data_IF_185029508252
#
_entry.id   IF_185029508252
#
_cell.length_a   1.000
_cell.length_b   1.000
_cell.length_c   1.000
_cell.angle_alpha   90.00
_cell.angle_beta   90.00
_cell.angle_gamma   90.00
#
_symmetry.space_group_name_H-M   'P 1'
#
loop_
_entity.id
_entity.type
_entity.pdbx_description
1 polymer ?
#
# COMPACT_ATOMS: atom_id res chain seq x y z
N UNK A 1 2.63 -11.29 -7.89
CA UNK A 1 3.81 -11.39 -8.17
C UNK A 1 4.17 -10.15 -7.88
N UNK A 2 5.91 -9.72 -8.00
CA UNK A 2 6.61 -8.75 -8.26
C UNK A 2 7.09 -7.88 -9.81
N UNK A 3 7.48 -6.90 -9.86
CA UNK A 3 7.93 -6.53 -11.07
C UNK A 3 8.99 -6.73 -11.81
N UNK A 4 9.51 -7.75 -10.64
CA UNK A 4 10.82 -8.39 -11.25
C UNK A 4 10.59 -9.51 -11.80
N UNK A 5 9.81 -10.26 -11.17
CA UNK A 5 9.32 -12.08 -11.64
C UNK A 5 8.20 -11.74 -13.24
N UNK A 6 7.68 -10.53 -13.17
CA UNK A 6 6.95 -10.35 -14.35
C UNK A 6 8.05 -9.66 -15.61
N UNK A 7 9.02 -9.12 -15.21
CA UNK A 7 10.21 -8.85 -16.36
C UNK A 7 9.83 -8.05 -17.05
N UNK A 8 9.80 -8.19 -17.85
CA UNK A 8 9.67 -6.93 -19.74
C UNK A 8 8.19 -6.69 -19.61
N UNK A 9 7.57 -7.86 -19.51
CA UNK A 9 5.78 -7.30 -19.24
C UNK A 9 5.65 -6.86 -18.57
N UNK A 10 6.14 -6.22 -17.49
CA UNK A 10 5.41 -5.43 -16.49
C UNK A 10 4.89 -3.63 -16.75
N UNK A 11 3.80 -3.87 -16.71
CA UNK A 11 3.25 -2.13 -16.93
C UNK A 11 2.72 -1.84 -15.44
N UNK A 12 3.31 -0.46 -15.28
CA UNK A 12 2.49 -0.25 -13.47
C UNK A 12 1.41 0.48 -13.74
N UNK A 13 0.69 0.57 -15.09
CA UNK A 13 -0.55 1.19 -14.98
C UNK A 13 -1.37 0.02 -15.05
N UNK A 14 -0.95 -1.25 -15.58
CA UNK A 14 -1.85 -2.57 -15.56
C UNK A 14 -2.16 -2.95 -13.59
N UNK A 15 -0.33 -2.52 -13.24
CA UNK A 15 -0.39 -3.11 -11.97
C UNK A 15 -1.51 -2.29 -10.63
N UNK A 16 -1.08 -1.27 -11.38
CA UNK A 16 -2.37 -0.42 -10.56
C UNK A 16 -3.94 -0.36 -10.75
N UNK A 17 -4.28 -0.56 -11.85
CA UNK A 17 -5.49 -0.69 -12.47
C UNK A 17 -6.17 -2.27 -11.99
N UNK A 18 -5.21 -3.55 -12.27
CA UNK A 18 -5.79 -4.63 -11.91
C UNK A 18 -5.06 -5.79 -10.99
N UNK A 19 -3.66 -4.67 -10.51
CA UNK A 19 -2.94 -5.57 -9.57
C UNK A 19 -2.08 -7.10 -10.38
N UNK A 20 -1.37 -7.63 -9.42
CA UNK A 20 -0.25 -8.41 -9.60
C UNK A 20 -0.37 -9.97 -9.33
N UNK A 21 -2.02 -10.28 -9.25
CA UNK A 21 -1.76 -11.52 -9.00
C UNK A 21 -1.79 -12.56 -10.27
N UNK A 22 -1.16 -13.53 -10.31
CA UNK A 22 -0.40 -14.15 -11.24
C UNK A 22 -1.54 -14.40 -12.31
N UNK A 23 -2.75 -15.08 -12.15
CA UNK A 23 -3.42 -15.37 -13.56
C UNK A 23 -4.05 -14.08 -14.15
N UNK A 24 -4.17 -12.79 -13.13
CA UNK A 24 -4.72 -11.70 -13.72
C UNK A 24 -3.45 -11.14 -14.66
N UNK A 25 -2.07 -10.95 -14.08
CA UNK A 25 -0.98 -10.63 -15.07
C UNK A 25 -1.28 -11.83 -16.33
N UNK A 26 -1.01 -13.00 -16.13
CA UNK A 26 -1.15 -13.54 -17.84
C UNK A 26 -2.35 -13.24 -18.42
N UNK A 27 -3.45 -12.85 -18.03
CA UNK A 27 -4.85 -12.96 -18.61
C UNK A 27 -4.35 -11.65 -19.38
N UNK A 28 -4.10 -10.47 -18.39
CA UNK A 28 -4.00 -9.46 -19.30
C UNK A 28 -2.98 -9.24 -20.40
N UNK A 29 -2.14 -9.65 -20.46
CA UNK A 29 -0.85 -9.94 -21.33
C UNK A 29 -1.37 -10.92 -22.61
N UNK A 30 -2.27 -11.96 -22.33
CA UNK A 30 -3.29 -12.54 -23.65
C UNK A 30 -3.90 -11.18 -24.04
N UNK A 31 -3.94 -10.19 -23.51
CA UNK A 31 -5.01 -8.89 -24.77
C UNK A 31 -6.56 -9.28 -23.84
N UNK A 32 -6.93 -9.94 -22.45
CA UNK A 32 -8.11 -10.54 -22.21
C UNK A 32 -8.76 -9.60 -21.01
N UNK A 33 -9.34 -8.47 -21.46
CA UNK A 33 -8.81 -7.10 -19.93
C UNK A 33 -10.46 -7.61 -19.40
N UNK A 34 -11.69 -7.96 -20.32
CA UNK A 34 -12.76 -8.28 -19.49
C UNK A 34 -12.66 -9.41 -18.53
N UNK A 35 -11.74 -11.16 -18.96
CA UNK A 35 -11.71 -11.83 -18.11
C UNK A 35 -11.09 -11.32 -16.92
N UNK A 36 -10.15 -10.48 -17.26
CA UNK A 36 -9.24 -10.07 -15.82
C UNK A 36 -9.96 -9.46 -14.50
N UNK A 37 -11.37 -8.90 -15.25
CA UNK A 37 -11.91 -8.12 -14.46
C UNK A 37 -13.21 -9.42 -13.86
N UNK A 38 -13.71 -10.09 -14.77
CA UNK A 38 -14.02 -11.16 -13.79
C UNK A 38 -13.95 -12.05 -13.24
N UNK A 39 -12.22 -11.89 -12.97
CA UNK A 39 -11.32 -13.13 -12.28
C UNK A 39 -11.35 -12.52 -11.03
N UNK A 40 -10.76 -11.42 -11.21
CA UNK A 40 -11.06 -10.44 -9.97
C UNK A 40 -11.89 -9.94 -9.20
N UNK A 41 -13.34 -9.94 -9.88
CA UNK A 41 -14.58 -9.98 -9.07
C UNK A 41 -14.67 -11.67 -8.90
N UNK A 42 -14.61 -11.88 -9.28
CA UNK A 42 -14.70 -13.81 -8.65
C UNK A 42 -13.60 -13.50 -7.48
N UNK A 43 -12.48 -13.68 -7.57
CA UNK A 43 -11.57 -13.36 -6.70
C UNK A 43 -11.89 -12.69 -5.43
N UNK A 44 -12.00 -11.48 -5.40
CA UNK A 44 -13.17 -10.76 -4.31
C UNK A 44 -13.94 -11.35 -3.32
N UNK A 45 -15.53 -11.82 -4.36
CA UNK A 45 -16.83 -11.97 -4.36
C UNK A 45 -16.60 -13.81 -3.15
N UNK A 46 -16.03 -14.27 -4.21
CA UNK A 46 -15.69 -15.93 -3.76
C UNK A 46 -14.71 -15.88 -2.38
N UNK A 47 -13.52 -15.75 -3.07
CA UNK A 47 -12.44 -16.45 -2.47
C UNK A 47 -11.85 -15.88 -1.46
N UNK A 48 -11.89 -14.52 -1.53
CA UNK A 48 -12.17 -13.89 -0.02
C UNK A 48 -13.14 -14.09 1.08
N UNK A 49 -14.25 -13.96 0.32
CA UNK A 49 -15.45 -14.85 1.39
C UNK A 49 -15.44 -15.61 1.97
N UNK A 50 -14.76 -17.19 1.22
CA UNK A 50 -14.67 -18.31 1.82
C UNK A 50 -13.65 -18.14 2.72
N UNK A 51 -12.46 -17.74 1.89
CA UNK A 51 -11.26 -18.11 2.86
C UNK A 51 -11.05 -17.24 4.97
N UNK A 52 -11.97 -15.74 4.53
CA UNK A 52 -11.93 -15.39 5.95
C UNK A 52 -13.51 -15.84 6.31
N UNK A 53 -14.62 -16.77 6.16
CA UNK A 53 -15.35 -17.10 6.24
C UNK A 53 -15.07 -18.42 7.38
N UNK A 54 -14.20 -19.16 6.77
CA UNK A 54 -13.29 -20.09 7.46
C UNK A 54 -12.74 -19.70 8.51
N UNK A 55 -11.80 -19.17 8.59
CA UNK A 55 -11.36 -17.95 9.70
C UNK A 55 -11.85 -17.59 10.84
N UNK A 56 -12.68 -16.37 10.52
CA UNK A 56 -13.39 -15.75 11.69
C UNK A 56 -14.59 -16.43 12.23
N UNK A 57 -14.96 -17.68 11.86
CA UNK A 57 -16.04 -17.87 12.64
C UNK A 57 -17.13 -17.59 12.30
N UNK A 58 -17.68 -16.47 11.09
CA UNK A 58 -17.96 -15.40 11.12
C UNK A 58 -19.57 -16.08 10.58
N UNK A 59 -20.43 -16.06 11.81
CA UNK A 59 -22.03 -15.91 12.06
C UNK A 59 -22.53 -15.08 11.08
N UNK A 60 -22.03 -14.18 10.42
CA UNK A 60 -22.40 -12.72 9.72
C UNK A 60 -21.96 -11.93 8.44
N UNK A 61 -22.04 -13.30 7.57
CA UNK A 61 -21.25 -13.13 6.15
C UNK A 61 -21.39 -11.69 5.46
N UNK A 62 -22.79 -11.08 5.74
CA UNK A 62 -23.00 -9.76 5.32
C UNK A 62 -22.38 -8.64 5.60
N UNK A 63 -21.96 -8.73 7.57
CA UNK A 63 -21.41 -7.81 8.25
C UNK A 63 -20.34 -7.34 7.55
N UNK A 64 -19.44 -8.49 7.20
CA UNK A 64 -18.01 -8.84 6.68
C UNK A 64 -18.18 -8.40 5.04
N UNK A 65 -18.88 -8.52 4.55
CA UNK A 65 -19.04 -7.78 3.32
C UNK A 65 -18.97 -6.19 3.01
N UNK A 66 -19.65 -5.37 4.34
CA UNK A 66 -19.76 -4.21 4.04
C UNK A 66 -18.26 -3.62 4.96
N UNK A 67 -18.19 -4.52 5.84
CA UNK A 67 -16.61 -4.19 6.32
C UNK A 67 -15.46 -3.99 5.37
N UNK A 68 -15.43 -5.23 4.56
CA UNK A 68 -14.56 -4.84 3.24
C UNK A 68 -14.68 -3.95 2.41
N UNK A 69 -16.02 -3.68 2.00
CA UNK A 69 -16.12 -2.75 1.14
C UNK A 69 -15.34 -1.21 1.46
N UNK A 70 -15.85 -0.50 3.37
CA UNK A 70 -15.23 0.11 3.91
C UNK A 70 -13.89 0.41 3.93
N UNK A 71 -13.12 -0.94 4.74
CA UNK A 71 -12.04 -1.44 4.73
C UNK A 71 -11.39 -0.81 3.33
N UNK A 72 -11.38 -1.26 1.82
CA UNK A 72 -10.94 -1.53 0.68
C UNK A 72 -10.91 0.36 0.53
N UNK A 73 -11.73 1.31 0.68
CA UNK A 73 -12.21 2.76 0.57
C UNK A 73 -11.07 3.09 1.50
N UNK A 74 -10.30 2.82 2.61
CA UNK A 74 -9.55 3.60 3.56
C UNK A 74 -8.18 2.57 3.19
N UNK A 75 -7.77 2.06 2.31
CA UNK A 75 -6.89 1.28 1.61
C UNK A 75 -5.30 2.35 1.30
N UNK A 76 -4.27 2.55 2.21
CA UNK A 76 -3.22 3.57 2.62
C UNK A 76 -3.51 4.44 3.30
N UNK A 77 -4.83 5.03 4.06
CA UNK A 77 -5.21 5.61 4.50
C UNK A 77 -5.14 5.21 6.26
N UNK A 78 -4.99 6.32 6.67
CA UNK A 78 -5.04 6.02 8.05
C UNK A 78 -6.50 5.72 8.87
N UNK A 79 -6.44 4.26 10.05
CA UNK A 79 -7.60 3.39 10.11
C UNK A 79 -8.41 4.63 11.45
N UNK A 80 -9.12 4.83 11.15
CA UNK A 80 -10.53 5.36 12.25
C UNK A 80 -11.11 4.13 12.61
N UNK A 81 -10.90 3.27 13.56
CA UNK A 81 -11.65 1.81 13.77
C UNK A 81 -12.97 2.26 14.08
N UNK A 82 -13.70 3.58 14.91
CA UNK A 82 -15.08 3.99 14.95
C UNK A 82 -15.76 4.54 13.65
N UNK A 83 -15.14 5.07 12.74
CA UNK A 83 -15.63 5.43 11.24
C UNK A 83 -16.00 4.29 10.52
N UNK A 84 -14.88 3.24 10.39
CA UNK A 84 -15.28 1.88 9.94
C UNK A 84 -16.30 1.41 10.67
N UNK A 85 -16.31 1.28 11.62
CA UNK A 85 -17.72 0.73 12.42
C UNK A 85 -19.09 1.27 11.65
N UNK A 86 -19.05 2.48 12.00
CA UNK A 86 -20.05 3.15 11.75
C UNK A 86 -20.51 3.12 10.10
N UNK A 87 -19.25 3.32 9.43
CA UNK A 87 -20.17 3.27 7.76
C UNK A 87 -20.49 1.64 7.37
N UNK A 88 -19.43 0.68 8.23
CA UNK A 88 -20.13 -0.85 7.84
C UNK A 88 -21.45 -1.31 8.27
N UNK A 89 -21.56 -0.63 9.55
CA UNK A 89 -22.48 -0.62 10.59
C UNK A 89 -22.29 -1.98 11.24
N UNK A 90 -21.45 -2.35 11.72
CA UNK A 90 -20.67 -3.03 12.49
C UNK A 90 -19.93 -2.71 13.49
N UNK A 91 -20.13 -3.84 14.73
CA UNK A 91 -19.62 -3.23 16.07
C UNK A 91 -17.96 -2.91 15.98
N UNK A 92 -17.92 -1.84 16.67
CA UNK A 92 -15.89 -1.74 16.47
C UNK A 92 -14.97 -2.81 17.07
N UNK A 93 -15.55 -4.03 17.92
CA UNK A 93 -14.50 -4.61 18.62
C UNK A 93 -14.46 -5.81 17.53
N UNK A 94 -16.03 -6.14 16.67
CA UNK A 94 -15.61 -7.03 15.30
C UNK A 94 -15.05 -6.60 14.02
N UNK A 95 -15.17 -4.93 14.20
CA UNK A 95 -14.01 -4.30 13.14
C UNK A 95 -12.73 -4.24 12.80
N UNK A 96 -12.41 -4.61 14.28
CA UNK A 96 -11.09 -4.76 14.41
C UNK A 96 -10.22 -6.00 14.53
N UNK A 97 -11.14 -7.50 15.33
CA UNK A 97 -11.46 -8.36 14.98
C UNK A 97 -11.33 -8.59 13.17
N UNK A 98 -11.94 -8.48 12.65
CA UNK A 98 -12.07 -8.51 10.51
C UNK A 98 -10.71 -7.91 10.56
N UNK A 99 -10.29 -7.18 10.82
CA UNK A 99 -8.95 -6.06 10.51
C UNK A 99 -7.85 -7.53 10.92
N UNK A 100 -7.73 -8.03 12.04
CA UNK A 100 -6.97 -8.69 12.49
C UNK A 100 -7.04 -10.40 11.44
N UNK A 101 -7.69 -10.31 11.31
CA UNK A 101 -7.98 -11.47 10.04
C UNK A 101 -7.56 -11.26 8.73
N UNK A 102 -7.96 -10.27 8.71
CA UNK A 102 -7.33 -9.64 7.02
C UNK A 102 -5.81 -10.24 7.11
N UNK A 103 -5.21 -9.03 8.51
CA UNK A 103 -3.70 -9.65 8.46
C UNK A 103 -3.64 -11.03 8.74
N UNK A 104 -3.67 -11.88 9.37
CA UNK A 104 -3.75 -13.41 9.80
C UNK A 104 -3.86 -14.07 8.37
N UNK A 105 -4.88 -13.82 7.69
CA UNK A 105 -5.26 -14.45 6.18
C UNK A 105 -3.77 -13.78 4.77
N UNK A 106 -3.00 -12.99 4.95
CA UNK A 106 -2.31 -12.30 4.53
C UNK A 106 -3.33 -10.89 3.17
N UNK A 107 -4.59 -11.08 3.44
CA UNK A 107 -4.85 -10.10 2.43
C UNK A 107 -4.47 -8.55 3.08
N UNK A 108 -3.58 -8.08 3.83
CA UNK A 108 -3.06 -6.90 3.72
C UNK A 108 -2.46 -6.93 5.44
N UNK A 109 -1.74 -5.70 5.66
CA UNK A 109 -0.70 -5.15 6.76
C UNK A 109 -1.30 -3.79 6.87
N UNK A 110 -1.19 -3.67 8.63
CA UNK A 110 -0.90 -2.59 9.43
C UNK A 110 0.92 -2.04 9.11
N UNK A 111 0.95 -0.91 8.66
CA UNK A 111 1.66 -0.06 8.76
C UNK A 111 1.27 1.04 9.80
N UNK A 112 2.41 0.52 10.66
CA UNK A 112 2.38 1.44 12.53
C UNK A 112 3.39 2.53 11.76
N UNK A 113 2.64 3.88 12.61
CA UNK A 113 3.62 5.01 12.70
C UNK A 113 5.25 4.83 13.14
N UNK A 114 6.35 5.06 12.92
CA UNK A 114 7.76 4.77 13.42
C UNK A 114 7.91 4.81 15.41
N UNK A 115 7.21 6.16 15.62
CA UNK A 115 7.50 6.52 16.96
C UNK A 115 6.90 5.46 18.17
N UNK A 116 7.46 4.44 18.58
CA UNK A 116 6.82 3.39 19.48
C UNK A 116 5.96 3.91 20.41
N UNK A 117 6.96 5.26 21.13
CA UNK A 117 6.21 5.77 22.53
C UNK A 117 4.36 6.12 22.68
N UNK A 118 3.94 6.12 21.26
CA UNK A 118 3.08 6.47 20.28
C UNK A 118 1.69 5.59 20.37
N UNK A 119 2.57 4.19 20.54
CA UNK A 119 1.56 2.84 20.20
C UNK A 119 0.32 2.49 21.12
N UNK A 120 -0.06 3.25 21.83
CA UNK A 120 -1.05 3.08 23.01
C UNK A 120 -2.45 3.69 22.30
N UNK A 121 -1.91 4.99 21.28
CA UNK A 121 -2.79 6.03 20.78
C UNK A 121 -2.41 6.44 18.97
N UNK A 122 -1.51 5.84 18.47
CA UNK A 122 -1.30 5.86 17.25
C UNK A 122 -2.34 4.87 15.95
N UNK A 123 -2.58 5.49 15.69
CA UNK A 123 -3.53 4.88 14.44
C UNK A 123 -2.61 4.46 13.09
N UNK A 124 -2.65 3.26 13.02
CA UNK A 124 -1.79 2.48 11.68
C UNK A 124 -2.56 2.47 10.79
N UNK A 125 -1.60 2.76 9.08
CA UNK A 125 -2.64 2.62 7.61
C UNK A 125 -2.78 0.97 7.82
N UNK A 126 -3.54 0.97 6.71
CA UNK A 126 -3.88 -0.41 5.97
C UNK A 126 -3.62 -0.70 4.73
N UNK A 127 -2.77 -1.53 4.29
CA UNK A 127 -2.57 -1.86 2.75
C UNK A 127 -3.36 -3.42 2.61
N UNK A 128 -3.78 -3.49 1.50
CA UNK A 128 -4.41 -4.75 0.53
C UNK A 128 -3.34 -5.03 0.39
N UNK A 129 -3.16 -6.16 0.42
CA UNK A 129 -1.58 -7.24 -0.60
C UNK A 129 -2.13 -6.64 -2.41
N UNK A 130 -3.17 -6.28 -2.74
CA UNK A 130 -3.12 -6.32 -4.33
C UNK A 130 -3.97 -5.31 -4.62
N UNK A 131 -3.38 -3.95 -5.46
CA UNK A 131 -4.28 -2.99 -5.89
C UNK A 131 -5.46 -3.28 -6.80
N UNK A 132 -5.32 -4.66 -7.60
CA UNK A 132 -6.28 -4.94 -8.44
C UNK A 132 -7.69 -5.42 -7.08
N UNK A 133 -7.39 -6.55 -5.90
CA UNK A 133 -8.08 -6.52 -5.59
C UNK A 133 -9.20 -5.28 -4.49
N UNK A 134 -8.07 -3.98 -4.03
CA UNK A 134 -8.81 -2.72 -3.50
C UNK A 134 -10.26 -2.17 -4.61
N UNK A 135 -9.46 -2.31 -5.66
CA UNK A 135 -10.08 -1.82 -7.36
C UNK A 135 -11.71 -2.21 -6.72
N UNK A 136 -11.44 -3.90 -7.00
CA UNK A 136 -12.48 -5.56 -7.23
C UNK A 136 -13.58 -5.02 -5.95
N UNK A 137 -12.98 -4.72 -4.73
CA UNK A 137 -13.87 -4.45 -3.45
C UNK A 137 -14.26 -2.95 -3.31
N UNK A 138 -13.85 -2.21 -4.19
CA UNK A 138 -14.47 -1.00 -4.41
C UNK A 138 -15.70 -0.75 -5.81
N UNK A 139 -15.42 -1.88 -6.61
CA UNK A 139 -16.42 -1.96 -7.93
C UNK A 139 -15.50 -0.79 -8.74
N UNK A 140 -14.75 -0.80 -8.77
CA UNK A 140 -13.86 0.14 -9.98
C UNK A 140 -13.14 0.02 -10.90
N UNK A 141 -13.53 -1.60 -11.56
CA UNK A 141 -12.44 -2.43 -12.50
C UNK A 141 -12.76 -1.77 -13.70
N UNK A 142 -14.41 -1.01 -14.21
CA UNK A 142 -14.42 -0.35 -15.54
C UNK A 142 -13.90 0.63 -15.73
N UNK A 143 -13.49 2.10 -14.99
CA UNK A 143 -13.11 2.44 -15.48
C UNK A 143 -11.37 2.67 -14.92
N UNK A 144 -10.93 3.34 -15.95
CA UNK A 144 -9.48 3.72 -15.30
C UNK A 144 -8.79 4.39 -14.12
N UNK A 145 -8.07 4.29 -13.10
CA UNK A 145 -7.75 5.07 -12.17
C UNK A 145 -7.78 6.53 -12.32
N UNK A 146 -8.44 7.45 -11.49
CA UNK A 146 -8.57 8.41 -11.16
C UNK A 146 -7.38 9.13 -10.70
N UNK A 147 -6.66 10.57 -11.44
CA UNK A 147 -5.47 10.82 -10.41
C UNK A 147 -5.08 10.74 -8.85
N UNK A 148 -6.00 10.98 -8.22
CA UNK A 148 -6.44 10.98 -6.55
C UNK A 148 -6.23 8.90 -6.35
N UNK A 149 -6.89 8.32 -7.11
CA UNK A 149 -6.80 7.17 -7.15
C UNK A 149 -5.50 6.13 -7.09
N UNK A 150 -4.68 6.75 -8.09
CA UNK A 150 -3.55 6.69 -8.80
C UNK A 150 -2.57 6.89 -7.77
N UNK A 151 -2.19 7.72 -7.06
CA UNK A 151 -2.12 8.15 -5.51
C UNK A 151 -1.98 7.20 -4.33
N UNK A 152 -2.86 6.52 -3.97
CA UNK A 152 -2.96 6.14 -2.65
C UNK A 152 -2.42 4.25 -3.65
N UNK A 153 -2.86 4.04 -4.68
CA UNK A 153 -2.75 3.18 -5.20
C UNK A 153 -1.12 2.60 -5.85
N UNK A 154 -0.73 3.88 -5.67
CA UNK A 154 0.91 3.86 -6.07
C UNK A 154 1.66 3.68 -4.91
N UNK A 155 0.98 4.26 -4.26
CA UNK A 155 1.92 4.20 -2.74
C UNK A 155 1.40 2.67 -2.32
N UNK A 156 0.63 1.88 -2.24
CA UNK A 156 -0.05 0.48 -1.71
C UNK A 156 0.97 -0.23 -2.90
N UNK A 157 1.09 -0.28 -3.94
CA UNK A 157 1.78 -1.30 -5.04
C UNK A 157 3.65 -1.01 -4.68
N UNK A 158 4.04 0.08 -4.00
CA UNK A 158 5.32 0.69 -3.57
C UNK A 158 5.68 -0.12 -2.21
N UNK A 159 4.51 0.01 -1.86
CA UNK A 159 4.76 -0.63 0.11
C UNK A 159 5.02 -2.24 -0.27
N UNK A 160 3.91 -2.97 -0.84
CA UNK A 160 4.31 -4.06 -1.31
C UNK A 160 5.46 -4.43 -1.76
N UNK A 161 5.72 -4.25 -2.93
CA UNK A 161 6.81 -4.41 -3.84
C UNK A 161 8.12 -4.20 -2.58
N UNK A 162 8.43 -3.20 -1.88
CA UNK A 162 9.18 -2.99 -0.46
C UNK A 162 9.04 -4.51 0.05
N UNK A 163 7.94 -4.79 0.86
CA UNK A 163 7.40 -5.43 1.84
C UNK A 163 8.10 -6.78 0.94
N UNK A 164 7.65 -7.42 -0.25
CA UNK A 164 8.23 -8.23 -0.71
C UNK A 164 9.69 -8.52 -1.27
N UNK A 165 10.12 -7.28 -1.33
CA UNK A 165 11.75 -7.31 -1.41
C UNK A 165 12.21 -7.63 0.23
N UNK A 166 12.13 -6.95 1.02
CA UNK A 166 12.70 -7.45 1.99
C UNK A 166 12.69 -8.79 2.41
N UNK A 167 11.19 -9.05 2.39
CA UNK A 167 11.16 -10.96 2.64
C UNK A 167 12.10 -11.95 1.91
N UNK A 168 12.28 -11.49 0.27
CA UNK A 168 12.69 -12.11 -0.48
C UNK A 168 14.22 -11.99 -0.13
N UNK A 169 14.85 -10.86 0.11
CA UNK A 169 16.21 -11.33 0.50
C UNK A 169 16.39 -10.93 1.82
N UNK A 170 15.58 -11.20 2.73
CA UNK A 170 15.82 -11.33 4.48
C UNK A 170 16.56 -10.19 4.89
N UNK A 171 15.96 -8.99 4.22
CA UNK A 171 16.37 -7.31 4.97
C UNK A 171 16.05 -7.45 6.50
N UNK A 172 17.05 -6.89 7.39
CA UNK A 172 16.60 -6.69 8.81
C UNK A 172 16.48 -5.38 9.00
N UNK A 173 14.76 -5.00 8.11
CA UNK A 173 14.38 -3.59 7.94
C UNK A 173 13.09 -3.77 8.32
N UNK A 174 12.45 -2.85 9.24
CA UNK A 174 11.38 -2.84 9.71
C UNK A 174 10.74 -1.51 8.44
N UNK A 175 9.41 -1.69 8.12
CA UNK A 175 8.70 -0.67 7.57
C UNK A 175 7.25 0.12 8.20
N UNK A 176 7.39 1.00 8.68
CA UNK A 176 6.62 2.25 9.25
C UNK A 176 6.28 3.45 8.29
N UNK A 177 5.45 4.30 8.78
CA UNK A 177 5.77 5.42 8.26
C UNK A 177 6.21 6.75 9.53
N UNK A 178 6.57 7.86 9.15
CA UNK A 178 6.78 8.94 9.97
C UNK A 178 5.46 9.67 9.85
N UNK A 179 5.09 10.43 11.13
CA UNK A 179 3.89 11.46 11.26
C UNK A 179 4.54 12.27 12.49
N UNK A 180 4.26 13.81 12.35
CA UNK A 180 4.29 15.32 13.14
C UNK A 180 3.56 16.16 12.93
N UNK A 181 1.62 15.93 13.70
CA UNK A 181 1.18 16.80 13.10
C UNK A 181 0.66 16.37 11.95
N UNK A 182 0.36 17.33 11.06
CA UNK A 182 0.05 17.63 9.12
C UNK A 182 1.03 17.09 8.76
N UNK A 183 2.80 16.72 8.83
CA UNK A 183 3.83 16.59 8.43
C UNK A 183 3.59 14.45 7.81
N UNK A 184 3.87 14.27 6.96
CA UNK A 184 3.97 12.58 6.84
C UNK A 184 4.96 12.36 5.77
N UNK A 185 5.48 11.00 6.06
CA UNK A 185 6.39 11.02 5.00
C UNK A 185 5.63 8.93 5.20
N UNK A 186 5.62 8.93 3.75
CA UNK A 186 4.58 7.67 3.34
C UNK A 186 5.21 6.22 4.26
N UNK A 187 6.92 6.11 3.89
CA UNK A 187 7.32 4.86 4.29
C UNK A 187 8.64 5.66 4.26
N UNK A 188 8.82 4.94 6.05
CA UNK A 188 10.32 5.30 6.53
C UNK A 188 11.38 3.43 7.22
N UNK A 189 12.25 3.12 6.57
CA UNK A 189 12.81 1.93 6.46
C UNK A 189 14.09 2.36 7.47
N UNK A 190 13.57 1.29 8.50
CA UNK A 190 14.24 1.43 9.61
C UNK A 190 15.23 -0.37 9.97
N UNK A 191 16.48 0.14 9.86
CA UNK A 191 17.23 -0.86 10.48
C UNK A 191 17.43 -1.20 11.88
N UNK A 192 18.56 -2.30 11.98
CA UNK A 192 19.19 -2.31 13.43
C UNK A 192 19.64 -1.65 14.03
N UNK A 193 20.25 -0.58 13.45
CA UNK A 193 20.86 0.62 13.95
C UNK A 193 20.03 2.11 13.58
N UNK A 194 18.75 2.11 13.74
CA UNK A 194 17.29 2.62 13.35
C UNK A 194 17.26 3.30 11.94
N UNK A 195 16.48 4.54 11.94
CA UNK A 195 16.12 4.70 10.13
C UNK A 195 17.23 4.45 9.32
N UNK A 196 16.86 4.24 7.84
CA UNK A 196 18.05 4.13 7.37
C UNK A 196 17.85 4.90 5.95
N UNK A 197 16.49 5.13 5.85
CA UNK A 197 16.53 6.11 4.50
C UNK A 197 14.52 5.60 4.25
N UNK A 198 14.09 6.76 3.92
CA UNK A 198 12.70 7.18 3.59
C UNK A 198 12.38 7.33 2.28
N UNK A 199 11.08 7.29 1.96
CA UNK A 199 10.25 7.22 1.07
C UNK A 199 9.07 8.39 0.83
N UNK A 200 9.23 9.14 0.15
CA UNK A 200 7.52 9.62 -0.52
C UNK A 200 6.69 9.37 -1.80
N UNK A 201 5.65 8.63 -1.51
CA UNK A 201 5.06 8.09 -3.13
C UNK A 201 4.94 9.73 -3.96
N UNK A 202 4.54 10.07 -5.37
CA UNK A 202 4.62 10.90 -5.79
C UNK A 202 3.93 9.98 -6.95
N UNK A 203 2.74 10.16 -8.09
CA UNK A 203 2.12 10.17 -9.30
C UNK A 203 1.87 11.50 -10.25
N UNK A 204 2.39 12.24 -10.12
CA UNK A 204 2.54 13.57 -10.46
C UNK A 204 4.21 14.17 -10.52
N UNK A 205 4.26 15.40 -11.29
CA UNK A 205 6.14 15.55 -11.20
C UNK A 205 6.18 16.90 -9.79
N UNK A 206 5.33 16.78 -9.40
CA UNK A 206 5.15 17.34 -8.13
C UNK A 206 6.17 16.50 -6.89
N UNK A 207 6.41 17.46 -5.95
CA UNK A 207 7.43 17.18 -5.03
C UNK A 207 6.94 17.03 -3.65
N UNK A 208 7.43 16.45 -2.57
CA UNK A 208 7.82 16.85 -1.60
C UNK A 208 7.25 17.77 -0.32
N UNK A 209 6.31 18.70 0.15
CA UNK A 209 6.41 19.86 0.52
C UNK A 209 7.24 20.46 1.20
N UNK A 210 7.94 21.64 1.32
CA UNK A 210 9.05 21.93 2.14
C UNK A 210 8.70 22.12 3.60
N UNK A 211 7.87 22.39 3.78
CA UNK A 211 7.37 22.48 5.43
C UNK A 211 7.88 20.51 6.02
N UNK A 212 6.61 19.94 4.98
CA UNK A 212 7.11 18.76 5.63
C UNK A 212 8.91 18.20 5.10
N UNK A 213 9.35 18.23 4.58
CA UNK A 213 11.04 17.86 4.01
C UNK A 213 11.33 18.64 5.16
N UNK A 214 11.37 20.14 5.66
CA UNK A 214 12.55 20.64 6.77
C UNK A 214 11.87 20.21 8.32
N UNK A 215 10.44 19.86 8.79
CA UNK A 215 10.01 18.75 9.61
C UNK A 215 10.89 17.31 9.60
N UNK A 216 10.87 16.61 8.68
CA UNK A 216 11.10 15.37 8.34
C UNK A 216 12.78 15.46 8.86
N UNK A 217 13.34 16.46 8.35
CA UNK A 217 15.19 16.50 8.42
C UNK A 217 15.43 17.00 9.57
N UNK A 218 15.02 17.73 10.46
CA UNK A 218 14.98 18.29 11.87
C UNK A 218 15.04 17.02 12.65
N UNK A 219 14.31 16.06 12.27
CA UNK A 219 14.00 14.92 13.52
C UNK A 219 14.71 13.40 12.94
N UNK A 220 15.17 13.67 11.71
CA UNK A 220 16.07 12.84 10.95
C UNK A 220 17.24 13.49 9.72
N UNK A 221 18.37 13.94 10.68
CA UNK A 221 19.08 14.70 9.80
C UNK A 221 20.23 14.05 8.84
N UNK A 222 20.19 12.99 9.13
CA UNK A 222 20.91 11.94 8.41
C UNK A 222 20.55 10.69 7.86
N UNK A 223 19.51 10.83 7.77
CA UNK A 223 18.26 9.76 6.91
C UNK A 223 18.33 10.45 5.86
N UNK A 224 18.24 10.01 4.24
CA UNK A 224 18.17 10.15 2.81
C UNK A 224 16.49 10.18 3.04
N UNK A 225 16.13 11.00 2.23
CA UNK A 225 14.99 11.39 1.65
C UNK A 225 14.83 11.25 0.04
N UNK A 226 13.92 10.06 -0.10
CA UNK A 226 13.73 9.79 -1.63
C UNK A 226 12.16 10.64 -2.36
N UNK A 227 11.76 10.51 -3.39
CA UNK A 227 11.02 10.47 -3.50
C UNK A 227 10.83 9.60 -4.78
N UNK A 228 9.89 8.34 -4.47
CA UNK A 228 9.71 6.92 -5.53
C UNK A 228 8.54 8.29 -6.55
N UNK A 229 9.08 8.32 -8.03
CA UNK A 229 8.06 8.93 -8.71
C UNK A 229 7.36 7.96 -9.96
N UNK A 230 6.09 8.08 -10.11
CA UNK A 230 5.37 6.93 -11.21
C UNK A 230 6.17 7.92 -12.41
N UNK A 231 6.32 9.15 -12.67
CA UNK A 231 6.23 9.85 -13.66
C UNK A 231 7.70 9.61 -14.00
N UNK A 232 8.37 10.21 -13.62
CA UNK A 232 9.71 10.64 -14.03
C UNK A 232 10.87 9.07 -14.65
N UNK A 233 11.47 9.17 -15.60
CA UNK A 233 11.90 8.40 -16.20
C UNK A 233 13.19 8.34 -15.58
N UNK A 234 13.70 9.62 -15.27
CA UNK A 234 15.45 9.84 -14.57
C UNK A 234 15.58 10.57 -13.47
N UNK A 235 16.26 9.89 -12.75
CA UNK A 235 16.41 10.56 -11.45
C UNK A 235 17.09 12.08 -10.98
N UNK A 236 16.45 12.79 -10.45
CA UNK A 236 16.58 14.29 -10.50
C UNK A 236 16.85 14.66 -9.27
N UNK A 237 17.83 15.33 -8.90
CA UNK A 237 18.30 16.13 -7.35
C UNK A 237 17.97 17.61 -7.61
N UNK A 238 17.06 18.11 -6.44
CA UNK A 238 17.13 19.24 -6.48
C UNK A 238 17.47 20.63 -5.68
N UNK A 239 17.75 21.12 -6.05
CA UNK A 239 19.11 22.39 -4.79
C UNK A 239 18.50 22.01 -3.67
N UNK A 240 17.34 21.91 -3.08
CA UNK A 240 17.19 21.27 -1.71
C UNK A 240 17.01 20.21 -0.78
N UNK A 241 17.82 19.49 -1.52
CA UNK A 241 18.47 18.25 -1.51
C UNK A 241 17.94 16.87 -1.61
N UNK A 242 16.14 17.15 -1.58
CA UNK A 242 15.59 16.14 -2.57
C UNK A 242 15.68 15.20 -3.60
N UNK A 243 15.73 13.88 -3.33
CA UNK A 243 16.55 13.33 -4.45
C UNK A 243 15.21 12.40 -4.93
N UNK A 244 14.93 12.97 -6.26
CA UNK A 244 13.72 12.29 -7.55
C UNK A 244 13.97 10.99 -7.77
N UNK A 245 13.38 10.15 -7.54
CA UNK A 245 13.92 8.60 -8.23
C UNK A 245 12.43 7.88 -9.22
N UNK A 246 13.26 7.52 -10.57
CA UNK A 246 12.00 6.56 -11.20
C UNK A 246 11.49 5.70 -10.19
N UNK A 247 10.26 4.99 -9.88
CA UNK A 247 10.02 4.06 -8.74
C UNK A 247 10.64 3.07 -8.30
N UNK A 248 11.55 2.49 -10.28
CA UNK A 248 12.35 1.16 -9.88
C UNK A 248 13.40 1.37 -9.61
N UNK A 249 13.84 2.98 -9.74
CA UNK A 249 15.41 2.86 -9.10
C UNK A 249 14.74 3.33 -7.78
N UNK A 250 14.44 3.51 -6.93
CA UNK A 250 13.96 3.86 -5.75
C UNK A 250 13.57 2.23 -4.76
N UNK A 251 12.77 1.34 -5.90
CA UNK A 251 13.06 0.13 -5.13
C UNK A 251 14.63 -0.86 -4.75
N UNK A 252 15.29 -0.56 -6.24
CA UNK A 252 16.65 -1.00 -6.35
C UNK A 252 17.83 -0.26 -4.92
N UNK A 253 17.20 1.04 -5.02
CA UNK A 253 18.59 1.80 -3.55
C UNK A 253 18.02 0.93 -2.08
N UNK A 254 16.21 0.26 -2.25
CA UNK A 254 16.49 0.15 -1.07
C UNK A 254 17.13 -1.92 -0.91
N UNK A 255 17.18 -2.15 -1.85
CA UNK A 255 18.00 -3.28 -2.21
C UNK A 255 19.64 -3.26 -1.61
N UNK A 256 20.25 -2.02 -2.14
CA UNK A 256 21.97 -1.58 -2.27
C UNK A 256 22.42 -1.38 -0.60
N UNK A 257 21.42 -1.03 -0.11
CA UNK A 257 21.57 -0.50 1.75
C UNK A 257 21.44 -2.12 2.78
#
# INVERSE_FOLDING_TARGET
>A
MTNVEIGKGFDLNMALSYGTLPHVVTTFLEGKVEDVRRQLKAYSTIYIKEEVQAEALTRNVSAFQRFLSVAAQMNGETIEFASVARDSSVPMSTVKEYFSILEDTLLGDFLWPWDRSERKKARPKFYFFDCGVVRSLQNRLIDPPTPQEKGFLFETFFYNELKRLRDYHEKPYELSFWRDGKHEIDILVTGPRGPVMAFECKTSTDTISDATRTAFRKRFPNVPLFVASFKDEHSRKLDNGVVILPWRQALNIFLDV
#
